data_IF_573757096617
#
_entry.id   IF_573757096617
#
_cell.length_a   1.000
_cell.length_b   1.000
_cell.length_c   1.000
_cell.angle_alpha   90.00
_cell.angle_beta   90.00
_cell.angle_gamma   90.00
#
_symmetry.space_group_name_H-M   'P 1'
#
loop_
_entity.id
_entity.type
_entity.pdbx_description
1 polymer ?
#
# COMPACT_ATOMS: atom_id res chain seq x y z
N UNK A 1 -6.69 14.81 -15.54
CA UNK A 1 -8.09 14.44 -15.19
C UNK A 1 -7.81 13.02 -14.76
N UNK A 2 -8.14 12.31 -13.61
CA UNK A 2 -8.17 11.14 -13.10
C UNK A 2 -8.66 10.42 -14.12
N UNK A 3 -8.25 9.25 -14.69
CA UNK A 3 -9.26 8.11 -15.09
C UNK A 3 -9.20 6.68 -14.45
N UNK A 4 -10.09 5.87 -14.07
CA UNK A 4 -10.42 4.62 -13.36
C UNK A 4 -10.55 3.98 -14.60
N UNK A 5 -9.68 2.64 -14.23
CA UNK A 5 -9.75 1.61 -15.28
C UNK A 5 -10.51 0.82 -14.41
N UNK A 6 -11.43 -0.33 -15.13
CA UNK A 6 -12.53 -1.33 -14.24
C UNK A 6 -11.35 -3.01 -14.15
N UNK A 7 -10.11 -2.70 -13.74
CA UNK A 7 -9.24 -4.04 -13.40
C UNK A 7 -8.14 -3.26 -12.71
N UNK A 8 -7.45 -4.61 -11.91
CA UNK A 8 -6.50 -4.04 -11.08
C UNK A 8 -5.17 -4.18 -11.53
N UNK A 9 -4.13 -3.32 -11.63
CA UNK A 9 -2.98 -3.26 -12.33
C UNK A 9 -1.96 -4.79 -12.50
N UNK A 10 -2.18 -5.55 -11.38
CA UNK A 10 -2.16 -7.03 -10.98
C UNK A 10 -3.10 -7.76 -11.10
N UNK A 11 -3.29 -9.14 -11.53
CA UNK A 11 -5.10 -9.99 -10.99
C UNK A 11 -4.17 -10.51 -9.97
N UNK A 12 -5.37 -10.95 -8.97
CA UNK A 12 -5.53 -10.81 -7.49
C UNK A 12 -6.62 -11.71 -7.62
N UNK A 13 -6.68 -13.34 -7.00
CA UNK A 13 -7.09 -14.54 -6.82
C UNK A 13 -6.90 -15.19 -5.72
N UNK A 14 -6.67 -14.70 -4.64
CA UNK A 14 -6.65 -15.37 -3.15
C UNK A 14 -8.12 -16.15 -2.88
N UNK A 15 -7.79 -17.85 -2.79
CA UNK A 15 -8.41 -18.63 -2.45
C UNK A 15 -8.17 -19.32 -1.15
N UNK A 16 -7.40 -18.92 -0.47
CA UNK A 16 -7.34 -19.24 1.42
C UNK A 16 -7.84 -18.23 2.05
N UNK A 17 -8.18 -18.34 3.32
CA UNK A 17 -8.12 -17.30 4.51
C UNK A 17 -7.00 -16.98 4.46
N UNK A 18 -6.42 -15.82 5.18
CA UNK A 18 -5.79 -15.52 6.13
C UNK A 18 -6.07 -14.17 7.12
N UNK A 19 -6.54 -14.24 7.81
CA UNK A 19 -6.72 -13.09 8.70
C UNK A 19 -5.63 -12.25 8.97
N UNK A 20 -3.85 -12.67 9.75
CA UNK A 20 -3.39 -12.67 10.16
C UNK A 20 -2.16 -11.50 8.93
N UNK A 21 -1.93 -12.36 7.77
CA UNK A 21 -1.44 -11.75 6.40
C UNK A 21 -2.50 -10.61 6.05
N UNK A 22 -4.08 -10.74 6.21
CA UNK A 22 -5.18 -9.58 6.33
C UNK A 22 -4.11 -8.25 7.05
N UNK A 23 -4.18 -8.51 8.51
CA UNK A 23 -4.01 -7.84 9.05
C UNK A 23 -2.41 -6.92 8.67
N UNK A 24 -1.61 -7.56 8.54
CA UNK A 24 -0.10 -7.76 8.64
C UNK A 24 -0.21 -6.19 7.30
N UNK A 25 -0.84 -6.50 5.99
CA UNK A 25 -0.87 -5.88 5.22
C UNK A 25 -1.55 -4.55 5.48
N UNK A 26 -2.02 -4.34 6.11
CA UNK A 26 -2.93 -3.25 6.92
C UNK A 26 -1.48 -1.67 6.86
N UNK A 27 -0.69 -2.47 7.16
CA UNK A 27 0.87 -1.73 7.10
C UNK A 27 1.34 -1.10 5.42
N UNK A 28 0.77 -2.10 4.29
CA UNK A 28 1.82 -1.53 2.89
C UNK A 28 0.07 -1.06 2.36
N UNK A 29 -0.80 -0.70 3.06
CA UNK A 29 -2.19 0.05 2.69
C UNK A 29 -2.07 1.64 3.95
N UNK A 30 -1.96 1.70 4.57
CA UNK A 30 -2.60 3.18 5.47
C UNK A 30 -1.12 3.35 6.64
N UNK A 31 0.37 2.57 6.49
CA UNK A 31 1.09 2.38 7.83
C UNK A 31 2.15 3.73 6.95
N UNK A 32 3.25 4.21 7.60
CA UNK A 32 3.79 5.20 7.64
C UNK A 32 4.85 5.10 6.02
N UNK A 33 4.85 3.98 5.81
CA UNK A 33 5.68 3.17 4.18
C UNK A 33 5.19 2.53 3.23
N UNK A 34 3.13 3.14 3.49
CA UNK A 34 2.29 2.60 2.76
C UNK A 34 1.76 3.09 1.38
N UNK A 35 1.61 2.38 0.57
CA UNK A 35 0.83 3.07 -0.77
C UNK A 35 0.31 4.36 -0.49
N UNK A 36 -0.62 4.52 0.36
CA UNK A 36 -1.65 5.98 0.29
C UNK A 36 -0.82 7.13 0.72
N UNK A 37 0.09 6.69 1.77
CA UNK A 37 1.12 7.92 1.62
C UNK A 37 1.97 7.97 0.56
N UNK A 38 3.08 6.84 0.17
CA UNK A 38 3.55 7.44 -1.02
C UNK A 38 3.02 8.26 -2.26
N UNK A 39 1.41 7.92 -2.37
CA UNK A 39 0.65 8.47 -3.66
C UNK A 39 0.42 9.54 -3.24
N UNK A 40 -0.43 10.17 -1.96
CA UNK A 40 -0.05 11.17 -1.82
C UNK A 40 1.04 12.07 -1.63
N UNK A 41 2.28 11.95 -1.51
CA UNK A 41 3.72 12.10 -1.27
C UNK A 41 3.76 12.80 -2.84
N UNK A 42 3.82 11.69 -3.42
CA UNK A 42 3.85 12.27 -4.85
C UNK A 42 3.02 13.34 -5.79
N UNK A 43 1.88 12.97 -5.39
CA UNK A 43 0.63 14.06 -5.94
C UNK A 43 0.90 15.34 -5.07
N UNK A 44 1.69 15.36 -4.12
CA UNK A 44 1.83 17.11 -3.62
C UNK A 44 3.15 17.40 -4.05
N UNK A 45 4.11 16.51 -4.05
CA UNK A 45 5.25 17.16 -4.59
C UNK A 45 5.50 18.22 -5.78
N UNK A 46 4.64 17.22 -6.74
CA UNK A 46 4.81 17.61 -8.57
C UNK A 46 4.50 18.76 -8.70
N UNK A 47 3.74 19.49 -7.72
CA UNK A 47 3.34 21.39 -7.99
C UNK A 47 4.48 22.36 -8.09
N UNK A 48 5.51 21.46 -7.26
CA UNK A 48 7.09 22.59 -7.01
C UNK A 48 8.27 21.90 -7.46
N UNK A 49 7.85 20.80 -8.21
CA UNK A 49 9.25 20.23 -9.12
C UNK A 49 9.43 21.42 -10.59
N UNK A 50 11.00 21.40 -10.73
CA UNK A 50 11.12 22.67 -11.22
C UNK A 50 11.07 22.58 -12.57
N UNK A 51 11.02 21.34 -13.14
CA UNK A 51 10.44 20.97 -15.14
C UNK A 51 9.68 20.17 -14.98
N UNK A 52 9.05 19.90 -16.82
CA UNK A 52 7.94 18.97 -17.00
C UNK A 52 8.09 17.44 -16.45
N UNK A 53 9.50 17.23 -16.85
CA UNK A 53 9.75 15.97 -16.68
C UNK A 53 9.57 15.75 -15.03
N UNK A 54 9.85 16.01 -14.53
CA UNK A 54 9.74 16.15 -12.51
C UNK A 54 8.06 15.87 -12.62
N UNK A 55 7.24 16.53 -13.02
CA UNK A 55 6.08 17.19 -12.44
C UNK A 55 5.02 15.49 -13.12
N UNK A 56 5.90 15.37 -14.72
CA UNK A 56 4.89 13.75 -15.11
C UNK A 56 5.51 12.84 -14.52
N UNK A 57 6.81 12.46 -13.98
CA UNK A 57 6.87 11.60 -13.23
C UNK A 57 6.34 11.18 -11.89
N UNK A 58 6.41 12.24 -11.42
CA UNK A 58 5.91 12.22 -10.03
C UNK A 58 4.31 12.02 -10.24
N UNK A 59 3.96 12.32 -10.96
CA UNK A 59 1.77 12.09 -11.39
C UNK A 59 1.81 10.90 -11.68
N UNK A 60 2.72 9.96 -13.03
CA UNK A 60 2.71 8.94 -13.12
C UNK A 60 2.71 7.84 -12.33
N UNK A 61 3.63 8.10 -10.98
CA UNK A 61 4.04 7.37 -10.43
C UNK A 61 3.04 7.34 -9.07
N UNK A 62 2.54 8.18 -8.84
CA UNK A 62 1.67 8.50 -7.63
C UNK A 62 0.36 8.37 -8.12
N UNK A 63 0.02 7.79 -9.57
CA UNK A 63 -1.11 7.70 -10.11
C UNK A 63 -1.39 6.21 -10.05
N UNK A 64 -0.10 5.46 -10.03
CA UNK A 64 0.50 3.72 -10.01
C UNK A 64 -0.21 3.29 -8.54
N UNK A 65 0.67 4.59 -7.87
CA UNK A 65 0.69 3.97 -5.99
C UNK A 65 -1.30 4.28 -5.63
N UNK A 66 -1.64 4.86 -6.45
CA UNK A 66 -3.44 4.47 -6.23
C UNK A 66 -3.54 2.75 -6.54
N UNK A 67 -3.17 2.37 -7.51
CA UNK A 67 -3.73 1.25 -8.32
C UNK A 67 -2.87 0.06 -7.01
N UNK A 68 -1.95 0.14 -6.61
CA UNK A 68 -1.14 -0.34 -5.10
C UNK A 68 -2.27 -0.19 -4.34
N UNK A 69 -2.60 0.95 -3.97
CA UNK A 69 -4.11 0.90 -2.91
C UNK A 69 -4.39 -0.16 -3.01
N UNK A 70 -5.63 -0.47 -4.22
CA UNK A 70 -6.60 -0.89 -5.00
C UNK A 70 -6.19 -2.59 -4.51
N UNK A 71 -5.32 -3.01 -5.20
CA UNK A 71 -4.44 -3.91 -4.97
C UNK A 71 -4.58 -4.70 -3.83
N UNK A 72 -3.57 -4.08 -2.79
CA UNK A 72 -3.81 -4.18 -1.01
C UNK A 72 -5.33 -4.20 -0.35
N UNK A 73 -6.35 -3.43 -1.01
CA UNK A 73 -7.81 -3.73 -0.59
C UNK A 73 -7.95 -4.88 -1.10
N UNK A 74 -7.38 -4.93 -2.26
CA UNK A 74 -8.30 -6.40 -2.50
C UNK A 74 -7.55 -7.49 -2.01
N UNK A 75 -6.42 -7.41 -1.90
CA UNK A 75 -6.01 -8.78 -1.05
C UNK A 75 -6.48 -9.07 -0.01
N UNK A 76 -6.89 -7.63 0.78
CA UNK A 76 -7.41 -7.58 2.53
C UNK A 76 -8.64 -8.46 2.47
N UNK A 77 -9.26 -7.72 0.98
CA UNK A 77 -11.23 -8.19 1.31
C UNK A 77 -11.12 -9.69 1.26
N UNK A 78 -10.03 -10.15 0.25
CA UNK A 78 -10.26 -11.90 -0.75
C UNK A 78 -9.66 -12.49 0.66
N UNK A 79 -8.60 -12.25 1.75
CA UNK A 79 -8.25 -13.01 2.93
C UNK A 79 -8.54 -12.84 4.09
N UNK A 80 -10.01 -11.93 4.08
CA UNK A 80 -11.11 -11.83 5.17
C UNK A 80 -12.38 -12.03 4.80
N UNK A 81 -12.63 -13.02 3.71
CA UNK A 81 -13.41 -13.53 2.91
C UNK A 81 -14.18 -14.28 3.70
N UNK A 82 -15.25 -14.72 4.29
CA UNK A 82 -15.89 -15.79 5.28
C UNK A 82 -15.96 -15.78 6.35
N UNK A 83 -14.90 -14.94 7.38
CA UNK A 83 -14.65 -14.88 8.30
C UNK A 83 -15.42 -14.53 9.12
N UNK A 84 -15.54 -16.09 10.44
CA UNK A 84 -16.30 -15.84 11.78
C UNK A 84 -16.10 -14.80 12.48
N UNK A 85 -16.72 -14.57 13.22
CA UNK A 85 -16.25 -13.60 14.46
C UNK A 85 -15.24 -14.26 15.72
N UNK A 86 -15.56 -15.36 15.64
CA UNK A 86 -14.64 -16.25 16.52
C UNK A 86 -12.94 -16.12 15.99
N UNK A 87 -12.57 -16.39 14.77
CA UNK A 87 -12.11 -16.22 13.42
C UNK A 87 -10.93 -14.92 13.91
N UNK A 88 -12.12 -13.58 13.47
CA UNK A 88 -11.54 -12.18 13.54
C UNK A 88 -10.75 -11.90 15.00
N UNK A 89 -11.33 -12.20 16.10
CA UNK A 89 -10.96 -12.04 17.67
C UNK A 89 -9.80 -12.74 17.61
N UNK A 90 -9.54 -14.13 17.24
CA UNK A 90 -8.27 -15.27 17.19
C UNK A 90 -7.24 -14.91 16.34
N UNK A 91 -7.33 -13.92 15.21
CA UNK A 91 -6.48 -13.03 14.70
C UNK A 91 -5.95 -12.18 15.38
N UNK A 92 -6.88 -11.79 16.52
CA UNK A 92 -6.36 -10.05 17.11
C UNK A 92 -6.86 -8.82 16.29
N UNK A 93 -8.36 -9.12 15.12
CA UNK A 93 -8.72 -7.98 14.22
C UNK A 93 -9.97 -7.80 15.41
N UNK A 94 -10.56 -7.90 16.73
CA UNK A 94 -11.30 -7.32 17.46
C UNK A 94 -11.80 -5.70 17.49
N UNK A 95 -10.52 -5.00 17.54
CA UNK A 95 -10.52 -3.51 17.71
C UNK A 95 -10.90 -3.24 16.23
N UNK A 96 -10.53 -3.42 15.40
CA UNK A 96 -10.87 -3.30 13.72
C UNK A 96 -11.71 -3.46 13.19
N UNK A 97 -12.58 -4.74 13.92
CA UNK A 97 -14.07 -4.76 13.21
C UNK A 97 -14.51 -4.04 14.27
N UNK A 98 -14.63 -3.96 15.38
CA UNK A 98 -15.62 -3.17 16.21
C UNK A 98 -15.64 -1.64 15.53
N UNK A 99 -14.64 -0.85 14.99
CA UNK A 99 -14.88 0.51 14.12
C UNK A 99 -15.35 0.15 12.61
N UNK A 100 -14.84 -0.68 12.07
CA UNK A 100 -14.98 -0.74 10.50
C UNK A 100 -15.42 -2.49 9.98
N UNK A 101 -15.99 -2.85 10.93
CA UNK A 101 -16.28 -4.35 10.76
C UNK A 101 -15.13 -5.48 10.21
N UNK A 102 -15.69 -5.55 8.62
CA UNK A 102 -14.54 -5.74 7.44
C UNK A 102 -14.26 -4.96 6.32
N UNK A 103 -15.07 -3.93 6.51
CA UNK A 103 -14.63 -2.72 5.42
C UNK A 103 -13.28 -2.45 5.63
N UNK A 104 -12.54 -1.10 4.43
CA UNK A 104 -11.24 -1.47 4.10
C UNK A 104 -11.17 0.33 5.11
N UNK A 105 -10.33 0.49 5.46
CA UNK A 105 -9.72 1.61 6.31
C UNK A 105 -7.94 1.30 6.71
N UNK A 106 -7.73 2.58 5.93
CA UNK A 106 -5.78 2.44 5.69
C UNK A 106 -5.77 2.85 7.07
N UNK A 107 -4.96 1.64 7.66
CA UNK A 107 -4.10 2.26 9.09
C UNK A 107 -3.28 0.96 8.72
N UNK A 108 -2.44 1.18 9.82
CA UNK A 108 -1.16 0.37 10.09
C UNK A 108 -1.40 -0.84 10.52
N UNK A 109 -0.84 -2.13 10.68
CA UNK A 109 -1.02 -3.30 11.10
C UNK A 109 -0.99 -3.05 12.35
N UNK A 110 -0.91 -2.32 13.35
CA UNK A 110 -0.45 -1.77 14.49
C UNK A 110 -2.04 -1.29 15.10
N UNK A 111 -3.07 -0.60 13.97
CA UNK A 111 -4.21 -0.15 14.06
C UNK A 111 -4.41 1.35 14.55
N UNK A 112 -3.14 1.63 14.32
CA UNK A 112 -2.47 3.11 14.25
C UNK A 112 -3.14 4.19 12.84
N UNK A 113 -4.37 5.17 12.90
CA UNK A 113 -5.02 5.41 11.62
C UNK A 113 -3.97 5.86 10.80
N UNK A 114 -4.14 6.00 9.24
CA UNK A 114 -2.98 6.57 8.32
C UNK A 114 -3.31 8.42 8.94
N UNK A 115 -1.80 9.06 8.49
CA UNK A 115 -2.33 10.76 8.61
C UNK A 115 -1.56 11.30 7.72
N UNK A 116 -1.64 12.34 7.73
CA UNK A 116 -1.17 12.75 7.00
C UNK A 116 0.33 13.37 7.23
N UNK A 117 0.98 13.28 8.89
CA UNK A 117 2.26 13.33 9.30
C UNK A 117 3.03 12.10 8.76
N UNK A 118 2.42 11.11 7.63
CA UNK A 118 3.50 10.41 6.81
C UNK A 118 3.72 10.55 5.56
N UNK A 119 3.19 11.70 5.34
CA UNK A 119 3.73 12.73 3.81
C UNK A 119 4.82 13.65 3.96
N UNK A 120 5.68 13.31 2.96
CA UNK A 120 6.82 14.18 2.89
C UNK A 120 6.64 14.84 2.04
N UNK A 121 6.33 16.45 2.16
CA UNK A 121 6.62 17.38 0.87
C UNK A 121 7.22 18.60 1.09
N UNK A 122 8.41 19.21 1.09
CA UNK A 122 9.03 20.13 1.87
C UNK A 122 9.00 21.54 0.76
N UNK A 123 8.81 21.15 -0.70
CA UNK A 123 8.54 22.28 -1.72
C UNK A 123 10.25 22.34 -2.31
N UNK A 124 11.27 21.13 -1.84
CA UNK A 124 12.49 21.46 -2.26
C UNK A 124 12.86 20.02 -3.07
N UNK A 125 12.47 20.37 -4.02
CA UNK A 125 12.99 18.88 -5.20
C UNK A 125 14.11 17.58 -4.58
N UNK A 126 15.33 18.40 -4.03
CA UNK A 126 16.40 17.66 -4.02
C UNK A 126 16.16 16.60 -2.88
N UNK A 127 15.34 17.54 -1.89
CA UNK A 127 14.99 17.47 -0.64
C UNK A 127 13.80 15.96 -0.78
N UNK A 128 12.91 15.96 -1.07
CA UNK A 128 11.55 15.38 -1.72
C UNK A 128 12.16 13.92 -2.67
N UNK A 129 13.16 14.34 -3.60
CA UNK A 129 13.34 13.16 -4.23
C UNK A 129 14.72 11.91 -3.66
N UNK A 130 15.58 12.53 -2.90
CA UNK A 130 16.38 11.67 -1.91
C UNK A 130 15.62 10.62 -1.03
N UNK A 131 13.47 11.69 -0.29
CA UNK A 131 13.12 11.31 0.38
C UNK A 131 12.59 10.07 -0.13
N UNK A 132 12.09 9.81 -1.43
CA UNK A 132 10.92 9.25 -2.67
C UNK A 132 12.28 7.88 -2.39
N UNK A 133 13.14 8.34 -2.78
CA UNK A 133 14.39 7.11 -2.71
C UNK A 133 14.28 5.71 -1.73
N UNK A 134 14.62 6.57 -0.46
CA UNK A 134 14.15 6.06 0.61
C UNK A 134 12.91 5.54 1.09
N UNK A 135 11.77 6.02 0.59
CA UNK A 135 10.73 5.59 0.49
C UNK A 135 10.32 4.15 0.11
N UNK A 136 10.72 4.02 -1.12
CA UNK A 136 10.70 2.97 -2.52
C UNK A 136 11.37 1.93 -1.49
N UNK A 137 12.75 2.07 -0.84
CA UNK A 137 13.16 1.24 -0.50
C UNK A 137 12.74 0.88 1.27
N UNK A 138 12.09 1.72 1.98
CA UNK A 138 11.66 0.95 3.08
C UNK A 138 9.78 0.19 2.66
N UNK A 139 9.48 0.89 1.15
CA UNK A 139 7.89 -0.49 1.19
C UNK A 139 8.71 -1.41 0.37
N UNK A 140 9.63 -1.55 -0.56
CA UNK A 140 10.41 -3.09 -0.93
C UNK A 140 10.28 -3.73 -0.09
N UNK A 141 11.44 -3.25 1.29
CA UNK A 141 11.95 -4.31 2.19
C UNK A 141 10.57 -4.58 2.90
N UNK A 142 9.61 -3.69 3.35
CA UNK A 142 8.23 -4.03 3.82
C UNK A 142 7.80 -5.56 2.88
N UNK A 143 7.49 -5.42 1.25
CA UNK A 143 7.00 -6.47 0.88
C UNK A 143 8.14 -7.21 1.02
N UNK A 144 9.21 -7.35 1.08
CA UNK A 144 9.91 -8.74 1.36
C UNK A 144 9.76 -9.45 2.27
N UNK A 145 9.54 -8.56 3.47
CA UNK A 145 9.03 -9.45 5.12
C UNK A 145 7.93 -9.96 5.17
N UNK A 146 6.53 -9.52 4.39
CA UNK A 146 5.71 -10.06 3.93
C UNK A 146 5.75 -11.23 2.83
N UNK A 147 6.49 -10.93 2.57
CA UNK A 147 6.80 -12.74 1.35
C UNK A 147 7.45 -13.52 2.21
N UNK A 148 8.04 -13.00 3.19
CA UNK A 148 8.94 -13.92 4.17
C UNK A 148 7.81 -14.81 5.00
N UNK A 149 6.65 -14.06 5.42
CA UNK A 149 5.43 -14.86 5.97
C UNK A 149 4.58 -16.12 5.34
N UNK A 150 4.95 -15.54 4.23
CA UNK A 150 3.91 -16.42 3.55
C UNK A 150 4.55 -17.39 2.61
N UNK A 151 3.64 -19.24 2.49
CA UNK A 151 4.19 -19.47 1.64
C UNK A 151 3.02 -19.89 0.47
N UNK A 152 1.99 -19.00 0.53
CA UNK A 152 0.79 -19.36 -0.69
C UNK A 152 0.76 -18.07 -2.10
N UNK A 153 0.81 -19.30 -3.13
CA UNK A 153 1.51 -18.88 -4.31
C UNK A 153 0.39 -17.64 -4.64
N UNK A 154 -0.87 -17.48 -4.39
CA UNK A 154 -1.64 -16.50 -4.52
C UNK A 154 -1.69 -15.49 -3.50
N UNK A 155 -0.93 -15.26 -3.01
CA UNK A 155 -0.25 -14.08 -2.13
C UNK A 155 1.25 -13.61 -3.02
N UNK A 156 2.00 -14.46 -3.06
CA UNK A 156 3.32 -14.32 -3.12
C UNK A 156 3.62 -13.63 -4.43
N UNK A 157 2.38 -14.21 -5.39
CA UNK A 157 2.49 -13.36 -7.18
C UNK A 157 2.46 -12.04 -6.95
N UNK A 158 1.32 -11.20 -6.57
CA UNK A 158 0.74 -10.05 -6.51
C UNK A 158 1.91 -9.10 -5.13
N UNK A 159 2.68 -9.71 -4.49
CA UNK A 159 3.61 -9.12 -3.28
C UNK A 159 4.95 -8.93 -4.15
N UNK A 160 5.13 -10.26 -4.97
CA UNK A 160 6.21 -9.96 -5.72
C UNK A 160 6.22 -9.07 -7.04
N UNK A 161 5.27 -8.63 -7.62
CA UNK A 161 4.59 -8.03 -8.14
C UNK A 161 4.35 -6.51 -7.87
N UNK A 162 4.07 -6.17 -6.57
CA UNK A 162 4.26 -4.64 -6.12
C UNK A 162 5.92 -4.47 -5.47
N UNK A 163 6.20 -5.59 -4.94
CA UNK A 163 7.81 -5.19 -4.62
C UNK A 163 8.88 -4.66 -5.74
N UNK A 164 8.40 -5.28 -7.12
CA UNK A 164 9.26 -5.09 -8.17
C UNK A 164 8.61 -3.80 -8.59
N UNK A 165 7.56 -2.90 -8.31
CA UNK A 165 6.86 -2.18 -8.97
C UNK A 165 7.69 -1.08 -8.07
N UNK A 166 8.13 -1.17 -6.85
CA UNK A 166 9.06 -0.62 -5.44
C UNK A 166 10.49 0.03 -5.98
N UNK A 167 11.36 -1.27 -7.05
CA UNK A 167 12.60 -0.85 -7.63
C UNK A 167 11.93 -0.36 -8.79
N UNK A 168 11.21 -0.64 -9.88
CA UNK A 168 10.90 0.49 -10.62
C UNK A 168 11.18 2.36 -10.85
N UNK A 169 10.55 2.78 -9.30
CA UNK A 169 9.96 3.86 -8.66
C UNK A 169 10.87 4.25 -8.45
N UNK A 170 12.21 3.78 -7.71
CA UNK A 170 13.48 4.00 -7.32
C UNK A 170 14.38 4.30 -8.00
N UNK A 171 14.13 3.91 -9.20
CA UNK A 171 15.32 4.05 -10.59
C UNK A 171 14.69 5.04 -11.32
#
# INVERSE_FOLDING_TARGET
MFRYEKMLEYPINIKKKDLKMAKLLNDQLGGPHGELGACLRYLCQRFTMPDEKGRSLLSDIGCEEISHCEMIASMITQLMKDASIEELKNAGLSDYYTTHKKGIFPSGANGVPFTAAYISSSGNAIVDLAENMAAEEKARATYENLMDLTSDPDLLAPLSFLREREVVHYN
#
